data_IF_019986915913
#
_entry.id   IF_019986915913
#
_cell.length_a   1.000
_cell.length_b   1.000
_cell.length_c   1.000
_cell.angle_alpha   90.00
_cell.angle_beta   90.00
_cell.angle_gamma   90.00
#
_symmetry.space_group_name_H-M   'P 1'
#
loop_
_entity.id
_entity.type
_entity.pdbx_description
1 polymer ?
#
# COMPACT_ATOMS: atom_id res chain seq x y z
N UNK A 1 24.85 12.85 -2.69
CA UNK A 1 24.40 12.43 -1.58
C UNK A 1 22.63 12.60 -2.26
N UNK A 2 22.70 14.14 -2.45
CA UNK A 2 21.03 14.03 -2.82
C UNK A 2 20.08 13.46 -3.53
N UNK A 3 20.89 11.90 -4.53
CA UNK A 3 19.80 11.22 -5.07
C UNK A 3 19.59 9.79 -3.95
N UNK A 4 20.14 9.77 -3.27
CA UNK A 4 20.14 8.39 -2.39
C UNK A 4 19.00 9.24 -1.47
N UNK A 5 18.67 10.36 -0.77
CA UNK A 5 17.44 10.62 -0.21
C UNK A 5 16.24 10.43 -0.92
N UNK A 6 16.08 10.53 -2.11
CA UNK A 6 14.59 10.70 -3.22
C UNK A 6 14.24 9.08 -3.04
N UNK A 7 15.06 8.24 -3.28
CA UNK A 7 14.69 6.71 -3.16
C UNK A 7 14.60 6.42 -2.09
N UNK A 8 15.03 6.76 -0.93
CA UNK A 8 14.44 6.35 0.32
C UNK A 8 12.92 6.57 0.24
N UNK A 9 12.33 7.63 0.40
CA UNK A 9 11.47 8.48 0.30
C UNK A 9 10.46 7.64 -0.30
N UNK A 10 10.90 7.50 -1.79
CA UNK A 10 9.94 6.75 -2.71
C UNK A 10 9.92 5.39 -2.73
N UNK A 11 11.01 4.60 -2.13
CA UNK A 11 10.41 3.27 -1.18
C UNK A 11 9.49 2.95 -0.14
N UNK A 12 9.88 3.83 1.08
CA UNK A 12 8.72 4.09 1.96
C UNK A 12 7.58 4.72 1.39
N UNK A 13 7.25 5.32 0.59
CA UNK A 13 5.80 5.87 -0.30
C UNK A 13 5.26 4.17 -0.91
N UNK A 14 6.33 3.96 -2.07
CA UNK A 14 5.49 2.56 -2.42
C UNK A 14 5.49 2.10 -1.34
N UNK A 15 6.00 1.21 -0.86
CA UNK A 15 5.61 0.29 1.18
C UNK A 15 4.19 0.58 1.65
N UNK A 16 4.01 2.14 1.53
CA UNK A 16 2.71 2.06 2.25
C UNK A 16 1.70 1.73 1.65
N UNK A 17 2.01 1.70 0.53
CA UNK A 17 0.49 1.03 -0.65
C UNK A 17 0.18 -0.16 -0.23
N UNK A 18 0.94 -0.97 0.05
CA UNK A 18 0.74 -2.15 0.66
C UNK A 18 0.12 -3.16 1.86
N UNK A 19 0.09 -2.48 2.93
CA UNK A 19 0.05 -2.69 4.33
C UNK A 19 -1.36 -2.56 5.35
N UNK A 20 -2.41 -2.16 3.98
CA UNK A 20 -3.74 -2.21 5.17
C UNK A 20 -4.85 -2.81 4.36
N UNK A 21 -5.07 -3.71 4.87
CA UNK A 21 -6.48 -4.21 5.00
C UNK A 21 -6.98 -5.51 6.69
N UNK A 22 -7.00 -4.54 7.58
CA UNK A 22 -6.79 -5.50 8.84
C UNK A 22 -8.03 -4.45 9.50
N UNK A 23 -9.32 -4.63 9.06
CA UNK A 23 -10.35 -5.01 10.23
C UNK A 23 -11.54 -5.87 9.71
N UNK A 24 -10.92 -7.45 10.16
CA UNK A 24 -12.57 -8.12 9.67
C UNK A 24 -13.36 -7.38 10.76
N UNK A 25 -14.36 -7.19 10.24
CA UNK A 25 -15.64 -6.92 10.94
C UNK A 25 -16.41 -8.36 11.33
N UNK A 26 -15.77 -8.20 12.72
CA UNK A 26 -16.72 -9.49 13.44
C UNK A 26 -17.99 -8.96 12.84
N UNK A 27 -18.90 -9.65 11.77
CA UNK A 27 -20.07 -9.64 11.51
C UNK A 27 -20.77 -10.96 11.65
N UNK A 28 -21.34 -11.35 12.38
CA UNK A 28 -22.97 -11.98 12.23
C UNK A 28 -22.64 -12.83 11.02
N UNK A 29 -23.15 -13.80 11.06
CA UNK A 29 -23.33 -15.04 10.31
C UNK A 29 -24.62 -14.79 9.33
N UNK A 30 -24.40 -13.92 7.89
CA UNK A 30 -25.29 -13.60 7.27
C UNK A 30 -24.75 -14.86 6.26
N UNK A 31 -25.84 -15.56 6.06
CA UNK A 31 -25.60 -16.97 4.69
C UNK A 31 -24.59 -17.19 3.53
N UNK A 32 -24.14 -17.82 3.50
CA UNK A 32 -23.12 -17.95 2.27
C UNK A 32 -22.96 -17.55 0.99
N UNK A 33 -23.12 -16.46 0.63
CA UNK A 33 -22.76 -15.79 -0.43
C UNK A 33 -21.51 -15.98 -0.95
N UNK A 34 -21.02 -17.08 -1.98
CA UNK A 34 -20.06 -17.85 -2.60
C UNK A 34 -19.74 -16.84 -3.25
N UNK A 35 -20.25 -16.00 -3.76
CA UNK A 35 -19.83 -15.40 -5.54
C UNK A 35 -20.02 -13.07 -5.00
N UNK A 36 -20.06 -12.73 -4.15
CA UNK A 36 -19.52 -11.64 -3.75
C UNK A 36 -18.66 -11.16 -3.64
N UNK A 37 -18.23 -10.31 -4.06
CA UNK A 37 -16.75 -9.34 -4.02
C UNK A 37 -17.27 -7.90 -3.16
N UNK A 38 -16.14 -8.11 -2.53
CA UNK A 38 -15.88 -6.40 -1.77
C UNK A 38 -14.83 -5.86 -2.11
N UNK A 39 -15.24 -5.05 -2.50
CA UNK A 39 -14.57 -3.58 -2.87
C UNK A 39 -13.98 -2.54 -1.56
N UNK A 40 -12.76 -2.18 -1.48
CA UNK A 40 -12.43 -1.51 -0.11
C UNK A 40 -11.64 -0.31 -0.60
N UNK A 41 -12.22 0.98 -0.32
CA UNK A 41 -11.47 2.38 -0.77
C UNK A 41 -10.52 2.83 0.34
N UNK A 42 -9.54 2.96 0.00
CA UNK A 42 -8.72 3.34 1.24
C UNK A 42 -7.95 4.54 1.17
N UNK A 43 -7.94 6.18 1.34
CA UNK A 43 -6.79 6.94 1.15
C UNK A 43 -5.97 7.02 3.03
N UNK A 44 -5.00 6.73 2.56
CA UNK A 44 -4.15 7.04 3.81
C UNK A 44 -4.58 7.16 5.16
N UNK A 45 -4.97 5.49 5.15
CA UNK A 45 -5.73 4.68 5.80
C UNK A 45 -7.05 5.03 6.72
N UNK A 46 -7.51 5.95 6.07
CA UNK A 46 -9.37 6.23 6.30
C UNK A 46 -9.78 5.61 4.77
N UNK A 47 -10.66 5.11 4.72
CA UNK A 47 -12.08 4.73 4.38
C UNK A 47 -12.65 5.75 3.76
N UNK A 48 -13.05 6.06 2.09
CA UNK A 48 -13.59 6.82 1.65
C UNK A 48 -14.11 6.45 0.43
N UNK A 49 -15.22 6.95 -0.40
CA UNK A 49 -15.62 6.56 -1.28
C UNK A 49 -15.09 7.34 -2.88
N UNK A 50 -14.40 6.57 -4.04
CA UNK A 50 -13.85 6.92 -4.66
C UNK A 50 -14.29 7.80 -5.53
N UNK A 51 -14.12 8.67 -6.52
CA UNK A 51 -14.62 9.51 -7.68
C UNK A 51 -15.76 8.90 -8.41
N UNK A 52 -15.17 7.11 -9.02
CA UNK A 52 -16.02 6.78 -9.31
C UNK A 52 -15.50 5.23 -9.33
N UNK A 53 -16.70 4.20 -9.04
CA UNK A 53 -16.24 2.67 -8.92
C UNK A 53 -16.90 2.01 -10.39
N UNK A 54 -16.66 1.16 -10.97
CA UNK A 54 -17.23 0.22 -11.66
C UNK A 54 -16.79 -0.64 -11.97
N UNK A 55 -17.75 -1.71 -12.34
CA UNK A 55 -17.74 -3.22 -12.53
C UNK A 55 -17.85 -3.98 -13.60
N UNK A 56 -17.53 -4.83 -14.27
CA UNK A 56 -18.06 -5.79 -15.26
C UNK A 56 -17.55 -7.53 -14.53
N UNK A 57 -18.91 -8.30 -14.90
CA UNK A 57 -18.88 -9.43 -15.23
C UNK A 57 -18.44 -10.50 -15.73
N UNK A 58 -17.71 -11.17 -15.77
CA UNK A 58 -16.76 -11.71 -17.10
C UNK A 58 -16.49 -10.55 -17.73
N UNK A 59 -15.42 -11.59 -18.75
CA UNK A 59 -14.92 -10.69 -20.06
C UNK A 59 -15.40 -10.20 -20.89
N UNK A 60 -16.78 -10.43 -21.02
CA UNK A 60 -17.50 -10.10 -22.30
C UNK A 60 -18.53 -9.09 -21.80
N UNK A 61 -18.39 -8.83 -20.45
CA UNK A 61 -19.87 -8.31 -19.77
C UNK A 61 -19.90 -6.61 -19.84
N UNK A 62 -21.02 -6.18 -19.25
CA UNK A 62 -20.91 -4.92 -19.95
C UNK A 62 -20.29 -4.05 -18.36
N UNK A 63 -20.07 -2.52 -18.28
CA UNK A 63 -19.42 -2.22 -17.05
C UNK A 63 -20.87 -1.99 -16.43
N UNK A 64 -21.18 -1.63 -15.40
CA UNK A 64 -21.76 -1.28 -14.29
C UNK A 64 -21.29 0.07 -13.36
N UNK A 65 -21.69 0.80 -13.09
CA UNK A 65 -21.51 2.03 -12.17
C UNK A 65 -21.80 1.38 -10.94
N UNK A 66 -21.21 1.06 -9.67
CA UNK A 66 -21.02 0.65 -8.51
C UNK A 66 -21.46 2.01 -6.87
N UNK A 67 -22.62 1.78 -6.56
CA UNK A 67 -22.33 3.18 -5.70
C UNK A 67 -22.45 2.21 -4.02
N UNK A 68 -21.10 3.19 -3.31
CA UNK A 68 -20.91 2.37 -2.15
C UNK A 68 -21.41 3.30 -1.18
N UNK A 69 -20.40 2.75 -0.01
CA UNK A 69 -20.55 3.50 1.18
C UNK A 69 -19.48 3.44 1.91
N UNK A 70 -19.00 4.59 2.38
CA UNK A 70 -17.83 4.89 3.58
C UNK A 70 -16.97 4.47 2.85
N UNK A 71 -15.93 3.75 1.48
CA UNK A 71 -15.51 3.55 0.46
C UNK A 71 -15.39 1.67 0.98
N UNK A 72 -17.02 1.46 0.80
CA UNK A 72 -16.73 0.03 0.79
C UNK A 72 -18.20 -0.35 -0.20
N UNK A 73 -17.79 -0.75 -1.31
CA UNK A 73 -18.57 -1.40 -2.09
C UNK A 73 -18.49 -2.90 -2.35
N UNK A 74 -19.83 -3.67 -2.88
CA UNK A 74 -20.17 -4.73 -3.03
C UNK A 74 -20.29 -5.37 -4.52
N UNK A 75 -20.65 -6.15 -5.29
CA UNK A 75 -21.54 -7.10 -6.28
C UNK A 75 -21.32 -8.61 -6.14
N UNK A 76 -22.01 -9.10 -6.77
CA UNK A 76 -21.84 -10.72 -7.17
C UNK A 76 -21.95 -10.89 -8.33
N UNK A 77 -21.14 -11.86 -8.84
CA UNK A 77 -20.32 -12.60 -9.63
C UNK A 77 -21.05 -13.13 -10.37
N UNK A 78 -21.28 -12.83 -11.60
CA UNK A 78 -22.69 -14.26 -11.74
C UNK A 78 -21.92 -15.27 -13.02
N UNK A 79 -21.05 -14.81 -13.29
CA UNK A 79 -19.86 -15.44 -14.57
C UNK A 79 -19.43 -16.70 -13.89
N UNK A 80 -19.84 -17.69 -15.23
CA UNK A 80 -19.29 -19.18 -14.81
C UNK A 80 -18.37 -19.65 -14.43
N UNK A 81 -17.36 -18.86 -15.07
CA UNK A 81 -15.73 -19.09 -14.74
C UNK A 81 -15.43 -18.30 -13.58
N UNK A 82 -16.22 -17.50 -12.78
CA UNK A 82 -15.96 -16.62 -11.63
C UNK A 82 -14.76 -14.94 -12.17
N UNK A 83 -14.77 -14.89 -13.34
CA UNK A 83 -14.23 -13.87 -14.15
C UNK A 83 -14.50 -12.35 -13.77
N UNK A 84 -13.59 -11.54 -13.48
CA UNK A 84 -15.03 -9.97 -12.89
C UNK A 84 -13.44 -9.07 -13.45
N UNK A 85 -14.05 -7.77 -13.46
CA UNK A 85 -13.15 -6.71 -13.55
C UNK A 85 -13.48 -5.50 -12.58
N UNK A 86 -13.21 -4.64 -12.09
CA UNK A 86 -12.81 -3.54 -11.88
C UNK A 86 -12.25 -2.54 -11.72
N UNK A 87 -12.91 -1.11 -11.88
CA UNK A 87 -12.29 0.16 -11.98
C UNK A 87 -12.30 0.93 -11.18
N UNK A 88 -11.66 1.95 -10.62
CA UNK A 88 -11.93 2.78 -9.21
C UNK A 88 -11.04 3.74 -9.78
N UNK A 89 -11.61 4.76 -9.41
CA UNK A 89 -10.67 6.26 -10.24
C UNK A 89 -11.07 7.28 -9.03
N UNK A 90 -9.83 7.79 -8.66
CA UNK A 90 -9.62 9.29 -7.58
C UNK A 90 -9.45 10.24 -8.23
N UNK A 91 -10.20 11.03 -8.15
CA UNK A 91 -9.49 12.81 -8.67
C UNK A 91 -9.22 13.77 -7.72
N UNK A 92 -8.32 14.07 -7.82
CA UNK A 92 -7.84 15.55 -6.95
C UNK A 92 -8.70 16.30 -7.21
N UNK A 93 -8.97 17.37 -6.13
CA UNK A 93 -9.76 17.93 -6.07
C UNK A 93 -9.48 19.66 -6.44
N UNK A 94 -8.34 19.51 -6.32
CA UNK A 94 -7.40 21.16 -6.57
C UNK A 94 -6.37 20.67 -8.37
N UNK A 95 -6.38 20.17 -8.71
CA UNK A 95 -5.66 19.48 -9.96
C UNK A 95 -6.61 18.76 -11.07
N UNK A 96 -6.12 18.49 -12.50
CA UNK A 96 -6.70 18.09 -13.33
C UNK A 96 -5.84 16.27 -13.35
N UNK A 97 -5.51 16.14 -12.22
CA UNK A 97 -4.86 14.75 -12.16
C UNK A 97 -5.97 14.23 -11.62
N UNK A 98 -5.61 12.73 -11.81
CA UNK A 98 -6.36 11.48 -11.64
C UNK A 98 -5.41 10.30 -11.45
N UNK A 99 -6.32 9.42 -10.30
CA UNK A 99 -5.16 7.64 -10.15
C UNK A 99 -6.42 6.86 -10.73
N UNK A 100 -6.15 6.51 -11.44
CA UNK A 100 -7.32 4.65 -12.01
C UNK A 100 -6.46 3.62 -11.66
N UNK A 101 -7.10 3.02 -10.57
CA UNK A 101 -6.55 1.07 -10.49
C UNK A 101 -7.79 0.14 -10.43
N UNK A 102 -7.40 -0.15 -11.78
CA UNK A 102 -7.89 -1.51 -12.36
C UNK A 102 -7.30 -3.01 -11.44
N UNK A 103 -8.35 -3.44 -11.08
CA UNK A 103 -8.22 -5.10 -10.88
C UNK A 103 -9.15 -5.62 -12.21
N UNK A 104 -8.06 -7.08 -12.52
CA UNK A 104 -9.23 -7.92 -13.25
C UNK A 104 -8.71 -9.54 -12.84
N UNK A 105 -9.36 -10.43 -12.13
CA UNK A 105 -8.93 -11.25 -11.69
C UNK A 105 -10.42 -12.51 -11.77
N UNK A 106 -10.25 -13.26 -10.82
CA UNK A 106 -11.49 -14.32 -10.46
C UNK A 106 -12.02 -14.35 -9.43
N UNK A 107 -13.13 -14.96 -9.21
CA UNK A 107 -13.43 -15.49 -7.81
C UNK A 107 -12.53 -16.73 -6.83
N UNK A 108 -11.99 -17.02 -7.40
CA UNK A 108 -11.13 -18.09 -7.01
C UNK A 108 -9.52 -17.40 -6.56
N UNK A 109 -9.09 -16.23 -6.62
CA UNK A 109 -8.24 -16.18 -6.76
C UNK A 109 -8.40 -14.76 -5.67
N UNK A 110 -9.68 -14.02 -5.59
CA UNK A 110 -9.87 -12.84 -4.74
C UNK A 110 -11.19 -12.55 -5.19
N UNK A 111 -11.85 -12.35 -3.38
CA UNK A 111 -13.39 -12.03 -3.07
C UNK A 111 -13.10 -10.92 -2.07
N UNK A 112 -12.15 -10.48 -2.15
CA UNK A 112 -11.46 -8.91 -1.06
C UNK A 112 -10.71 -7.96 -2.46
N UNK A 113 -10.81 -6.88 -2.79
CA UNK A 113 -9.95 -5.85 -3.87
C UNK A 113 -10.14 -4.79 -2.66
N UNK A 114 -8.83 -3.91 -2.61
CA UNK A 114 -8.33 -3.12 -1.92
C UNK A 114 -7.79 -1.99 -2.75
N UNK A 115 -8.03 -1.16 -3.04
CA UNK A 115 -7.90 0.36 -3.73
C UNK A 115 -6.77 0.99 -2.38
N UNK A 116 -6.35 1.67 -2.79
CA UNK A 116 -5.52 2.61 -2.21
C UNK A 116 -4.94 3.72 -2.69
N UNK A 117 -5.56 4.76 -2.36
CA UNK A 117 -5.20 6.02 -3.15
C UNK A 117 -4.38 7.16 -2.35
N UNK A 118 -3.34 7.81 -2.97
CA UNK A 118 -2.93 8.89 -2.18
C UNK A 118 -3.45 10.05 -1.86
N UNK A 119 -3.45 10.48 -1.18
CA UNK A 119 -4.43 12.07 -1.05
C UNK A 119 -3.32 12.90 -0.47
N UNK A 120 -2.98 14.13 -1.66
CA UNK A 120 -2.66 15.00 -1.93
C UNK A 120 -2.98 16.19 -1.16
N UNK A 121 -4.22 16.04 -0.45
CA UNK A 121 -5.61 16.82 -0.47
C UNK A 121 -5.05 17.71 0.88
N UNK A 122 -4.87 18.66 1.18
CA UNK A 122 -4.70 19.22 2.72
C UNK A 122 -6.01 19.79 2.89
N UNK A 123 -7.01 19.13 2.52
CA UNK A 123 -8.53 19.43 2.97
C UNK A 123 -8.72 18.23 4.37
N UNK A 124 -7.93 17.15 4.27
CA UNK A 124 -8.34 15.92 4.92
C UNK A 124 -7.07 16.02 6.42
N UNK A 125 -6.19 16.40 5.99
CA UNK A 125 -5.30 17.06 7.20
C UNK A 125 -5.76 17.87 7.79
N UNK A 126 -5.41 18.43 9.30
CA UNK A 126 -5.12 18.95 10.24
C UNK A 126 -4.18 19.41 11.23
N UNK A 127 -3.88 20.25 12.13
CA UNK A 127 -2.63 20.63 12.61
C UNK A 127 -2.66 20.11 14.32
N UNK A 128 -1.74 19.11 14.51
CA UNK A 128 -1.80 18.24 15.55
C UNK A 128 -0.27 19.24 16.43
N UNK A 129 -0.57 20.43 17.15
CA UNK A 129 0.38 21.02 18.07
C UNK A 129 0.85 20.02 19.51
N UNK A 130 1.80 19.27 19.44
CA UNK A 130 2.39 18.38 20.49
C UNK A 130 3.27 19.19 21.48
N UNK A 131 2.98 18.97 22.61
CA UNK A 131 4.15 19.26 23.96
C UNK A 131 4.54 18.30 24.37
N UNK A 132 6.14 18.02 23.80
CA UNK A 132 6.46 16.93 25.07
C UNK A 132 6.87 17.72 26.69
N UNK A 133 7.31 16.62 27.71
CA UNK A 133 7.82 17.14 28.79
C UNK A 133 8.77 18.09 28.59
N UNK A 134 9.35 18.69 29.77
CA UNK A 134 10.50 19.78 29.91
C UNK A 134 11.81 18.92 30.09
N UNK A 135 12.14 17.80 29.94
CA UNK A 135 13.14 17.07 29.78
C UNK A 135 13.67 16.30 28.85
N UNK A 136 12.32 16.77 27.35
CA UNK A 136 12.43 16.37 26.54
C UNK A 136 12.23 17.59 25.29
N UNK A 137 12.49 19.38 25.72
CA UNK A 137 12.26 19.94 25.29
C UNK A 137 13.33 20.42 24.22
N UNK A 138 14.62 19.56 24.26
CA UNK A 138 15.41 19.32 23.31
C UNK A 138 15.66 18.44 22.14
N UNK A 139 14.71 17.27 22.76
CA UNK A 139 14.57 16.12 22.00
C UNK A 139 13.88 16.36 20.37
N UNK A 140 14.65 15.52 19.65
CA UNK A 140 13.65 15.20 18.19
C UNK A 140 12.48 14.38 18.44
N UNK A 141 10.93 14.41 18.05
CA UNK A 141 10.01 14.04 17.59
C UNK A 141 10.05 13.47 16.14
N UNK A 142 9.51 12.15 16.26
CA UNK A 142 8.76 11.37 15.40
C UNK A 142 6.94 11.24 15.69
N UNK A 143 5.91 11.28 14.84
CA UNK A 143 5.14 10.88 14.67
C UNK A 143 4.59 10.39 13.83
N UNK A 144 3.68 9.03 14.10
CA UNK A 144 2.51 8.14 13.05
C UNK A 144 1.35 8.43 13.81
N UNK A 145 0.45 8.33 12.57
CA UNK A 145 -0.59 8.15 13.00
C UNK A 145 -1.60 7.48 11.07
N UNK A 146 -2.13 6.88 11.55
CA UNK A 146 -2.70 5.61 10.53
C UNK A 146 -1.60 5.45 9.64
N UNK A 147 -1.57 6.07 8.42
CA UNK A 147 -0.30 5.28 7.43
C UNK A 147 0.63 6.84 6.98
N UNK A 148 0.62 7.56 7.84
CA UNK A 148 1.23 9.01 7.86
C UNK A 148 2.52 9.19 8.85
N UNK A 149 3.01 9.54 8.12
CA UNK A 149 5.04 9.92 9.02
C UNK A 149 4.75 11.55 8.97
N UNK A 150 5.23 12.00 10.02
CA UNK A 150 5.35 13.23 9.72
C UNK A 150 6.57 13.15 10.59
N UNK A 151 8.12 13.18 9.93
CA UNK A 151 9.10 13.76 9.88
C UNK A 151 9.64 14.04 10.96
N UNK A 152 11.03 13.49 11.45
CA UNK A 152 11.76 14.17 12.18
C UNK A 152 12.06 15.88 12.63
N UNK A 153 10.81 16.05 13.59
CA UNK A 153 10.93 17.45 13.83
C UNK A 153 11.64 17.84 14.92
N UNK A 154 12.52 19.03 15.02
CA UNK A 154 12.58 19.09 16.30
C UNK A 154 11.97 20.49 17.15
N UNK A 155 11.53 20.43 18.23
CA UNK A 155 10.62 20.79 19.49
C UNK A 155 11.48 22.09 19.56
N UNK A 156 10.57 23.19 19.23
CA UNK A 156 11.17 24.62 19.64
C UNK A 156 10.50 25.16 21.12
N UNK A 157 11.03 25.08 22.33
CA UNK A 157 10.63 25.24 23.41
C UNK A 157 9.89 24.05 23.87
N UNK A 158 10.12 22.61 23.60
CA UNK A 158 9.46 21.78 24.05
C UNK A 158 7.97 21.48 22.91
N UNK A 159 7.84 22.23 21.89
CA UNK A 159 6.46 22.05 20.98
C UNK A 159 6.98 21.69 19.99
N UNK A 160 6.20 21.12 18.98
CA UNK A 160 6.31 20.90 17.86
C UNK A 160 5.03 20.73 16.85
N UNK A 161 5.24 20.89 16.15
CA UNK A 161 3.55 20.92 14.91
C UNK A 161 3.98 20.18 13.65
N UNK A 162 2.74 18.90 13.43
CA UNK A 162 2.96 18.15 12.45
C UNK A 162 1.40 18.50 11.57
N UNK A 163 1.52 18.24 10.46
CA UNK A 163 -0.18 18.09 9.96
C UNK A 163 -0.34 16.52 9.48
N UNK A 164 -1.63 16.18 10.38
CA UNK A 164 -1.75 14.32 10.46
C UNK A 164 -3.01 14.90 9.15
N UNK A 165 -2.92 13.21 8.71
CA UNK A 165 -4.89 12.74 8.18
C UNK A 165 -5.84 13.00 9.59
N UNK A 166 -7.34 13.40 8.94
CA UNK A 166 -8.18 13.48 9.90
C UNK A 166 -8.64 11.90 9.78
N UNK A 167 -8.94 10.99 10.97
CA UNK A 167 -9.89 9.62 11.61
C UNK A 167 -9.38 9.35 12.56
N UNK A 168 -9.51 8.20 12.92
CA UNK A 168 -9.25 7.59 14.28
C UNK A 168 -7.97 6.18 13.95
N UNK A 169 -7.88 6.79 15.13
CA UNK A 169 -6.99 5.01 14.68
C UNK A 169 -5.21 4.98 16.21
N UNK A 170 -3.96 4.47 16.03
CA UNK A 170 -3.09 4.65 16.90
C UNK A 170 -2.49 5.99 16.54
N UNK A 171 -1.83 6.55 17.68
CA UNK A 171 -1.06 7.82 17.21
C UNK A 171 0.15 7.53 18.03
N UNK A 172 1.12 7.67 17.67
CA UNK A 172 2.90 7.13 17.61
C UNK A 172 3.42 8.48 18.00
N UNK A 173 4.17 8.70 19.17
CA UNK A 173 5.29 9.93 19.43
C UNK A 173 6.45 9.20 19.50
N UNK A 174 7.40 8.93 18.49
CA UNK A 174 8.87 8.93 19.21
C UNK A 174 9.85 10.15 19.21
N UNK A 175 9.68 9.74 21.01
CA UNK A 175 11.06 10.89 21.49
C UNK A 175 12.46 10.45 21.05
N UNK A 176 13.34 11.39 20.17
CA UNK A 176 14.64 10.80 20.09
C UNK A 176 15.66 11.94 20.70
N UNK A 177 17.27 11.42 21.28
CA UNK A 177 18.05 12.09 21.26
C UNK A 177 18.57 12.73 20.33
N UNK A 178 18.65 13.92 20.41
CA UNK A 178 19.01 15.22 18.99
C UNK A 178 20.67 14.69 18.34
N UNK A 179 21.71 14.27 19.34
CA UNK A 179 23.00 14.26 19.20
C UNK A 179 22.93 12.54 18.22
N UNK A 180 22.76 11.81 19.17
CA UNK A 180 22.59 10.16 18.52
C UNK A 180 21.68 9.62 16.95
N UNK A 181 20.37 10.49 17.54
CA UNK A 181 19.43 10.20 16.56
C UNK A 181 18.51 9.09 16.82
N UNK A 182 18.93 8.04 18.27
CA UNK A 182 18.40 7.09 18.49
C UNK A 182 16.87 7.36 19.64
N UNK A 183 15.77 6.56 19.29
CA UNK A 183 14.75 6.11 19.65
C UNK A 183 14.99 6.22 21.23
N UNK A 184 14.46 7.41 22.53
CA UNK A 184 14.59 6.75 23.65
C UNK A 184 13.14 6.58 24.44
N UNK A 185 12.40 6.95 24.06
CA UNK A 185 11.38 7.14 24.78
C UNK A 185 9.98 7.15 23.62
N UNK A 186 8.93 6.66 23.79
CA UNK A 186 7.75 6.30 23.28
C UNK A 186 6.27 6.71 24.05
N UNK A 187 5.16 7.32 23.50
CA UNK A 187 3.84 7.29 24.04
C UNK A 187 2.99 7.01 22.48
N UNK A 188 2.19 6.32 23.22
CA UNK A 188 1.09 5.64 22.29
C UNK A 188 -0.56 5.70 22.58
N UNK A 189 -1.21 6.30 22.20
CA UNK A 189 -2.47 6.48 22.23
C UNK A 189 -3.30 5.70 21.08
N UNK A 190 -4.06 4.67 21.87
CA UNK A 190 -4.46 3.91 20.95
C UNK A 190 -5.93 3.80 20.46
N UNK A 191 -6.46 4.79 20.49
CA UNK A 191 -7.59 5.69 20.57
C UNK A 191 -8.17 7.00 20.18
N UNK A 192 -6.75 7.56 19.49
CA UNK A 192 -6.72 8.24 19.14
C UNK A 192 -7.59 8.98 18.11
N UNK A 193 -8.25 10.04 18.60
CA UNK A 193 -9.06 10.66 17.18
C UNK A 193 -8.65 12.19 16.83
N UNK A 194 -9.08 12.45 16.02
CA UNK A 194 -8.37 13.55 15.33
C UNK A 194 -9.04 13.97 14.04
N UNK A 195 -10.12 15.06 14.43
CA UNK A 195 -10.84 15.34 12.98
C UNK A 195 -10.77 16.74 13.14
N UNK A 196 -9.77 17.57 13.53
CA UNK A 196 -9.39 18.92 13.02
C UNK A 196 -8.20 19.08 14.20
N UNK A 197 -7.54 20.74 14.37
CA UNK A 197 -7.08 21.27 14.53
C UNK A 197 -6.97 21.22 16.43
N UNK A 198 -6.06 20.54 16.85
CA UNK A 198 -5.79 20.36 18.17
C UNK A 198 -4.30 20.23 18.69
N UNK A 199 -4.44 20.10 20.27
CA UNK A 199 -3.40 20.30 20.86
C UNK A 199 -3.18 19.01 21.55
N UNK A 200 -1.85 18.61 22.16
CA UNK A 200 -1.56 17.12 22.85
C UNK A 200 -0.37 17.20 23.89
N UNK A 201 -0.53 17.50 25.12
CA UNK A 201 0.21 17.59 25.98
C UNK A 201 0.92 16.49 26.53
N UNK A 202 2.01 15.87 25.98
CA UNK A 202 2.16 14.46 26.73
C UNK A 202 2.90 14.74 28.39
N UNK A 203 2.04 14.17 29.12
CA UNK A 203 2.93 14.16 30.35
C UNK A 203 3.80 12.71 30.57
N UNK A 204 5.10 13.17 31.30
CA UNK A 204 6.36 12.04 31.51
C UNK A 204 5.84 10.89 32.12
N UNK A 205 4.94 10.91 32.73
CA UNK A 205 4.37 9.35 32.91
C UNK A 205 3.99 8.66 32.13
N UNK A 206 3.36 9.11 31.32
CA UNK A 206 3.15 8.67 29.65
C UNK A 206 3.96 7.77 29.00
N UNK A 207 4.96 8.17 28.85
CA UNK A 207 6.31 7.87 28.33
C UNK A 207 6.80 6.55 28.93
N UNK A 208 6.79 6.11 27.84
CA UNK A 208 7.50 4.31 27.95
C UNK A 208 8.84 4.14 27.26
N UNK A 209 9.72 3.23 28.03
CA UNK A 209 10.12 2.93 27.59
C UNK A 209 10.22 1.40 26.49
N UNK A 210 11.03 1.51 25.43
CA UNK A 210 10.92 0.39 24.32
C UNK A 210 11.06 -0.67 25.14
N UNK A 211 10.30 -1.94 24.41
CA UNK A 211 11.13 -2.98 24.54
C UNK A 211 12.16 -3.22 24.64
N UNK A 212 12.58 -5.21 24.35
CA UNK A 212 13.99 -5.49 23.88
C UNK A 212 13.91 -5.26 22.24
N UNK A 213 15.58 -4.54 22.27
CA UNK A 213 16.00 -4.54 20.61
C UNK A 213 16.01 -6.16 19.83
N UNK A 214 15.11 -6.45 18.80
CA UNK A 214 15.08 -7.49 18.27
C UNK A 214 16.04 -7.72 17.99
N UNK A 215 17.58 -8.79 17.88
CA UNK A 215 18.52 -8.82 17.64
C UNK A 215 18.74 -9.97 16.99
N UNK A 216 19.62 -9.92 15.93
CA UNK A 216 20.33 -11.55 15.50
C UNK A 216 19.12 -11.66 14.05
N UNK A 217 19.86 -12.66 13.27
CA UNK A 217 18.69 -12.12 11.66
C UNK A 217 19.95 -11.66 10.87
N UNK A 218 19.06 -11.95 9.28
CA UNK A 218 19.81 -10.65 9.29
C UNK A 218 20.21 -9.58 8.86
N UNK A 219 21.61 -8.61 8.73
CA UNK A 219 21.61 -7.11 9.08
C UNK A 219 21.15 -6.24 8.09
N UNK A 220 20.35 -6.65 7.00
CA UNK A 220 19.36 -6.25 5.92
C UNK A 220 18.28 -6.13 6.29
N UNK A 221 17.64 -6.77 7.84
CA UNK A 221 16.21 -6.62 7.85
C UNK A 221 15.74 -5.77 8.72
N UNK A 222 14.67 -4.75 8.22
CA UNK A 222 14.13 -3.62 8.95
C UNK A 222 13.05 -4.13 9.50
N UNK A 223 12.66 -4.01 10.70
CA UNK A 223 11.79 -4.09 11.62
C UNK A 223 10.71 -2.85 11.71
N UNK A 224 9.31 -3.56 11.82
CA UNK A 224 8.63 -2.21 11.78
C UNK A 224 7.76 -2.63 12.92
N UNK A 225 7.03 -1.93 13.99
CA UNK A 225 5.48 -2.26 14.22
C UNK A 225 4.30 -1.97 13.27
N UNK A 226 3.40 -3.25 13.46
CA UNK A 226 2.17 -3.19 12.90
C UNK A 226 1.18 -3.17 14.14
N UNK A 227 0.94 -2.10 14.27
CA UNK A 227 -0.21 -1.47 15.01
C UNK A 227 -1.65 -1.56 14.53
N UNK A 228 -2.75 -1.78 15.04
CA UNK A 228 -4.23 -2.26 14.14
C UNK A 228 -4.14 -1.45 12.72
N UNK A 229 -3.78 0.69 12.89
CA UNK A 229 -4.30 1.21 12.06
C UNK A 229 -2.66 1.79 11.32
N UNK A 230 -1.55 1.44 12.10
CA UNK A 230 -0.62 2.60 12.35
C UNK A 230 0.44 1.99 12.03
N UNK A 231 1.67 1.75 11.49
CA UNK A 231 3.21 1.65 10.82
C UNK A 231 3.82 2.09 11.29
N UNK A 232 5.16 1.88 12.16
CA UNK A 232 6.17 2.60 13.18
C UNK A 232 7.53 1.34 12.43
N UNK A 233 8.50 3.04 11.33
CA UNK A 233 9.70 1.77 10.60
C UNK A 233 10.52 1.53 12.38
N UNK A 234 11.47 0.40 11.71
CA UNK A 234 12.47 0.16 12.50
C UNK A 234 13.54 0.90 12.73
N UNK A 235 13.77 1.44 11.20
CA UNK A 235 15.04 2.59 11.15
C UNK A 235 14.64 3.86 12.09
N UNK A 236 13.35 4.08 12.37
CA UNK A 236 12.91 5.05 13.31
C UNK A 236 13.24 4.62 15.04
N UNK A 237 12.69 3.48 15.17
CA UNK A 237 13.00 3.03 16.38
C UNK A 237 13.78 2.06 16.97
N UNK A 238 14.89 1.63 16.05
CA UNK A 238 16.26 0.73 16.43
C UNK A 238 15.85 -0.24 16.34
N UNK A 239 14.86 -0.82 15.50
CA UNK A 239 14.33 -2.09 15.86
C UNK A 239 14.12 -2.62 17.32
N UNK A 240 13.64 -1.93 17.84
CA UNK A 240 13.27 -2.15 19.15
C UNK A 240 11.56 -2.61 19.21
N UNK A 241 11.24 -3.62 20.22
CA UNK A 241 10.48 -4.37 19.98
C UNK A 241 9.09 -2.72 21.09
N UNK A 242 7.54 -3.06 20.64
CA UNK A 242 6.86 -2.17 21.58
C UNK A 242 7.13 -2.51 22.93
N UNK A 243 6.59 -1.26 23.71
CA UNK A 243 6.97 -1.55 25.48
C UNK A 243 5.86 -2.37 25.66
N UNK A 244 6.39 -3.52 26.43
CA UNK A 244 5.71 -4.76 27.57
C UNK A 244 4.58 -4.67 27.52
N UNK A 245 4.30 -2.61 28.70
CA UNK A 245 2.67 -2.46 28.77
C UNK A 245 1.71 -2.23 28.06
N UNK A 246 2.54 -2.34 26.78
CA UNK A 246 1.30 -1.46 25.77
C UNK A 246 0.97 -2.71 24.75
N UNK A 247 1.63 -3.76 24.57
CA UNK A 247 2.05 -4.97 23.33
C UNK A 247 0.16 -4.96 23.70
N UNK A 248 -0.57 -4.90 22.59
CA UNK A 248 -1.91 -5.68 22.31
C UNK A 248 -1.76 -6.71 21.42
N UNK A 249 -3.12 -7.77 21.76
CA UNK A 249 -3.16 -9.15 20.70
C UNK A 249 -3.35 -8.84 19.29
N UNK A 250 -3.62 -7.71 19.01
CA UNK A 250 -3.32 -7.57 17.21
C UNK A 250 -2.71 -7.01 16.97
N UNK A 251 -1.53 -6.47 17.65
CA UNK A 251 0.15 -5.98 17.27
C UNK A 251 0.95 -7.04 16.69
N UNK A 252 1.62 -6.89 15.64
CA UNK A 252 2.24 -7.20 14.97
C UNK A 252 3.61 -6.81 14.40
N UNK A 253 4.48 -7.22 14.26
CA UNK A 253 5.79 -6.81 13.47
C UNK A 253 6.30 -7.56 12.29
N UNK A 254 6.50 -6.55 11.95
CA UNK A 254 6.94 -6.56 10.32
C UNK A 254 8.35 -6.68 9.92
N UNK A 255 8.79 -7.66 9.30
CA UNK A 255 9.96 -7.72 9.04
C UNK A 255 10.56 -7.76 7.46
N UNK A 256 11.25 -6.92 7.12
CA UNK A 256 11.13 -6.39 5.76
C UNK A 256 13.03 -6.28 5.05
N UNK A 257 12.95 -7.21 3.93
CA UNK A 257 14.51 -6.65 3.56
C UNK A 257 13.86 -6.26 1.77
N UNK A 258 15.04 -5.42 2.29
CA UNK A 258 15.20 -5.04 0.60
C UNK A 258 16.42 -4.94 -0.34
N UNK A 259 16.32 -5.57 -1.60
CA UNK A 259 17.60 -5.43 -2.39
C UNK A 259 17.35 -4.30 -3.30
N UNK A 260 18.37 -3.26 -3.47
CA UNK A 260 18.00 -2.75 -4.65
C UNK A 260 19.27 -3.20 -6.04
N UNK A 261 18.55 -3.25 -6.90
CA UNK A 261 19.19 -3.48 -8.14
C UNK A 261 18.19 -4.35 -9.15
N UNK A 262 18.74 -5.08 -10.00
CA UNK A 262 17.44 -5.58 -11.27
C UNK A 262 17.70 -6.33 -11.08
N UNK A 263 16.67 -7.47 -10.52
CA UNK A 263 15.70 -6.96 -9.94
C UNK A 263 15.66 -6.21 -8.55
N UNK A 264 14.61 -5.30 -8.32
CA UNK A 264 14.74 -4.90 -7.06
C UNK A 264 13.75 -5.67 -6.00
N UNK A 265 14.36 -6.60 -5.11
CA UNK A 265 13.49 -7.40 -4.44
C UNK A 265 13.05 -6.48 -2.97
N UNK A 266 11.76 -6.99 -3.01
CA UNK A 266 11.09 -6.33 -1.36
C UNK A 266 10.42 -7.29 -1.07
N UNK A 267 10.85 -7.78 0.14
CA UNK A 267 10.40 -9.01 1.00
C UNK A 267 9.79 -8.63 2.32
N UNK A 268 8.87 -9.70 2.71
CA UNK A 268 8.45 -9.03 4.14
C UNK A 268 7.86 -10.17 4.74
N UNK A 269 7.82 -10.32 5.87
CA UNK A 269 7.40 -11.50 6.81
C UNK A 269 6.46 -10.81 8.28
N UNK A 270 5.22 -11.10 8.02
CA UNK A 270 4.50 -10.58 9.91
C UNK A 270 4.47 -11.88 10.30
N UNK A 271 5.06 -11.02 11.63
CA UNK A 271 4.72 -11.84 12.85
C UNK A 271 4.54 -11.34 14.43
N UNK A 272 3.85 -12.22 14.77
CA UNK A 272 3.75 -11.71 16.60
C UNK A 272 4.30 -11.41 17.28
N UNK A 273 5.94 -11.77 17.78
CA UNK A 273 6.35 -12.48 18.41
C UNK A 273 7.88 -11.09 18.35
N UNK A 274 7.90 -10.75 17.34
CA UNK A 274 9.20 -9.81 17.29
C UNK A 274 10.22 -10.35 16.97
N UNK A 275 10.28 -11.72 16.59
CA UNK A 275 11.83 -12.72 16.47
C UNK A 275 12.85 -12.10 15.46
N UNK A 276 13.93 -12.60 15.47
CA UNK A 276 14.68 -12.38 14.31
C UNK A 276 14.40 -13.42 13.45
N UNK A 277 14.44 -12.91 12.04
CA UNK A 277 14.21 -13.90 10.72
C UNK A 277 15.48 -13.38 9.57
N UNK A 278 15.71 -14.80 8.93
CA UNK A 278 16.23 -14.85 7.92
C UNK A 278 15.94 -14.99 6.42
N UNK A 279 16.44 -14.12 5.47
CA UNK A 279 15.75 -14.59 4.35
C UNK A 279 16.09 -15.75 3.81
N UNK A 280 15.54 -16.31 3.02
CA UNK A 280 16.22 -17.87 1.65
C UNK A 280 17.41 -17.16 0.94
N UNK A 281 18.25 -17.57 0.58
CA UNK A 281 18.88 -17.37 -0.51
C UNK A 281 18.03 -17.54 -1.94
N UNK A 282 17.46 -18.56 -2.02
CA UNK A 282 16.46 -18.48 -3.27
C UNK A 282 15.82 -17.08 -3.60
N UNK A 283 15.05 -16.38 -2.05
CA UNK A 283 14.57 -14.92 -2.54
C UNK A 283 15.89 -13.89 -3.01
N UNK A 284 16.97 -14.19 -2.38
CA UNK A 284 18.00 -13.05 -2.58
C UNK A 284 18.57 -13.58 -4.26
N UNK A 285 18.53 -14.49 -4.83
CA UNK A 285 18.43 -15.04 -6.05
C UNK A 285 18.00 -14.99 -6.98
N UNK A 286 16.75 -14.03 -6.99
CA UNK A 286 15.42 -13.86 -7.92
C UNK A 286 15.86 -13.20 -9.14
N UNK A 287 15.90 -13.65 -10.33
CA UNK A 287 16.08 -13.12 -11.67
C UNK A 287 15.19 -12.21 -12.28
N UNK A 288 15.15 -11.20 -12.77
CA UNK A 288 14.64 -10.26 -13.69
C UNK A 288 13.67 -10.48 -14.52
N UNK A 289 12.30 -10.15 -14.12
CA UNK A 289 10.93 -10.59 -14.96
C UNK A 289 11.19 -9.37 -15.76
N UNK A 290 11.61 -8.31 -16.23
CA UNK A 290 11.58 -7.59 -17.31
C UNK A 290 11.31 -8.06 -19.01
N UNK A 291 11.73 -9.04 -19.29
CA UNK A 291 11.50 -9.97 -20.57
C UNK A 291 10.64 -10.27 -20.70
N UNK A 292 9.57 -10.54 -19.88
CA UNK A 292 7.99 -11.25 -19.39
C UNK A 292 6.78 -10.12 -19.99
N UNK A 293 7.37 -9.08 -20.22
CA UNK A 293 6.57 -8.07 -20.56
C UNK A 293 7.02 -7.04 -21.75
N UNK A 294 5.68 -7.23 -22.69
CA UNK A 294 6.01 -5.98 -23.94
C UNK A 294 4.66 -5.50 -23.67
N UNK A 295 4.82 -4.06 -24.76
CA UNK A 295 3.28 -3.48 -24.40
C UNK A 295 3.64 -2.59 -25.97
N UNK A 296 2.00 -2.67 -26.87
CA UNK A 296 1.65 -2.45 -28.02
C UNK A 296 0.57 -1.52 -28.09
N UNK A 297 0.68 -0.25 -28.70
CA UNK A 297 -0.50 0.26 -29.25
C UNK A 297 -0.39 1.71 -30.38
N UNK A 298 -1.58 1.58 -30.60
CA UNK A 298 -1.47 3.08 -31.26
C UNK A 298 -2.26 4.28 -30.87
N UNK A 299 -1.82 5.35 -31.60
CA UNK A 299 -2.97 6.62 -31.18
C UNK A 299 -4.56 6.78 -31.16
N UNK A 300 -4.81 5.18 -31.89
CA UNK A 300 -6.27 5.02 -32.15
C UNK A 300 -6.77 4.12 -31.23
N UNK A 301 -5.59 3.09 -30.40
CA UNK A 301 -5.89 1.76 -29.88
C UNK A 301 -5.63 2.15 -28.80
N UNK A 302 -6.48 1.25 -27.76
CA UNK A 302 -6.31 1.20 -26.16
C UNK A 302 -4.92 0.13 -26.13
N UNK A 303 -4.19 0.61 -25.08
CA UNK A 303 -3.22 -0.49 -24.56
C UNK A 303 -3.22 -1.80 -24.33
N UNK A 304 -2.29 -2.47 -25.42
CA UNK A 304 -2.33 -3.92 -24.74
C UNK A 304 -0.83 -4.29 -24.42
N UNK A 305 -0.98 -4.71 -23.79
CA UNK A 305 0.49 -5.28 -22.37
C UNK A 305 -0.45 -6.86 -23.19
N UNK A 306 1.64 -7.61 -23.10
CA UNK A 306 1.69 -9.10 -23.25
C UNK A 306 2.36 -9.79 -22.22
N UNK A 307 2.13 -10.48 -21.02
CA UNK A 307 2.70 -11.07 -20.29
C UNK A 307 2.93 -12.40 -20.59
N UNK A 308 4.30 -12.97 -20.18
CA UNK A 308 4.61 -14.31 -20.22
C UNK A 308 4.92 -14.50 -18.84
N UNK A 309 4.55 -16.03 -18.91
CA UNK A 309 3.86 -16.30 -17.43
C UNK A 309 5.17 -16.45 -17.17
N UNK A 310 5.44 -16.06 -16.33
CA UNK A 310 6.46 -16.03 -14.78
C UNK A 310 6.31 -17.12 -13.82
N UNK A 311 7.93 -17.96 -13.84
CA UNK A 311 7.45 -19.30 -13.07
C UNK A 311 8.42 -18.83 -11.71
N UNK A 312 7.45 -18.93 -10.70
CA UNK A 312 8.23 -18.90 -9.51
C UNK A 312 9.42 -19.79 -9.07
N UNK A 313 11.12 -19.37 -9.39
CA UNK A 313 11.89 -20.40 -8.84
C UNK A 313 12.45 -20.72 -7.53
N UNK A 314 10.87 -20.27 -6.49
CA UNK A 314 11.22 -20.37 -5.30
C UNK A 314 10.02 -21.75 -5.17
N UNK A 315 10.27 -23.05 -4.70
CA UNK A 315 9.46 -24.08 -4.26
C UNK A 315 8.51 -23.34 -3.39
N UNK A 316 7.20 -23.81 -3.69
CA UNK A 316 6.41 -23.60 -2.86
C UNK A 316 5.56 -21.90 -2.96
N UNK A 317 6.15 -21.17 -3.74
CA UNK A 317 5.85 -19.80 -3.89
C UNK A 317 5.20 -19.67 -5.46
N UNK A 318 3.60 -19.37 -5.87
CA UNK A 318 3.24 -19.61 -6.55
C UNK A 318 2.87 -17.77 -7.32
N UNK A 319 2.59 -17.24 -8.45
CA UNK A 319 2.46 -15.88 -8.70
C UNK A 319 0.90 -15.40 -8.62
N UNK A 320 0.79 -14.42 -7.67
CA UNK A 320 -0.95 -14.24 -6.95
C UNK A 320 -1.14 -13.40 -7.90
N UNK A 321 -0.23 -12.34 -8.14
CA UNK A 321 -1.16 -11.34 -9.39
C UNK A 321 0.63 -10.80 -10.02
N UNK A 322 -0.29 -10.11 -11.25
CA UNK A 322 1.22 -9.17 -12.23
C UNK A 322 0.47 -7.51 -11.65
N UNK A 323 1.74 -6.59 -11.45
CA UNK A 323 1.02 -5.17 -11.98
C UNK A 323 2.01 -4.43 -12.25
N UNK A 324 1.15 -3.29 -12.91
CA UNK A 324 1.87 -2.71 -13.88
C UNK A 324 1.17 -1.41 -13.70
N UNK A 325 1.90 -0.03 -14.16
CA UNK A 325 1.48 1.47 -14.61
C UNK A 325 1.59 1.25 -15.78
N UNK A 326 0.43 1.97 -16.23
CA UNK A 326 0.50 2.99 -17.23
C UNK A 326 0.53 4.36 -17.21
N UNK A 327 1.40 4.84 -17.77
CA UNK A 327 1.67 6.43 -17.40
C UNK A 327 2.11 7.14 -18.86
N UNK A 328 2.03 8.24 -18.99
CA UNK A 328 1.99 9.10 -19.79
C UNK A 328 3.21 9.69 -19.50
N UNK A 329 4.06 9.84 -20.83
CA UNK A 329 5.43 9.78 -20.65
C UNK A 329 5.60 11.65 -20.14
N UNK A 330 6.39 12.17 -19.63
CA UNK A 330 6.48 13.17 -18.93
C UNK A 330 7.33 14.47 -19.91
N UNK A 331 8.09 13.94 -20.84
CA UNK A 331 9.04 14.98 -21.16
C UNK A 331 9.25 16.41 -22.11
N UNK A 332 7.62 16.31 -22.46
CA UNK A 332 7.33 18.18 -22.70
C UNK A 332 5.97 18.33 -22.97
N UNK A 333 4.86 17.87 -22.30
CA UNK A 333 3.38 18.26 -22.05
C UNK A 333 3.31 18.25 -20.22
N UNK A 334 2.54 20.02 -20.09
CA UNK A 334 2.08 20.29 -18.75
C UNK A 334 0.68 19.71 -18.36
N UNK A 335 -0.13 18.83 -19.38
CA UNK A 335 -0.99 18.37 -19.59
C UNK A 335 -0.90 17.67 -18.18
N UNK A 336 -2.52 17.55 -17.77
CA UNK A 336 -2.88 16.20 -16.35
C UNK A 336 -2.12 14.89 -16.67
N UNK A 337 -1.77 14.56 -16.06
CA UNK A 337 -1.17 13.38 -16.25
C UNK A 337 -1.76 12.31 -15.50
N UNK A 338 -2.90 11.24 -15.97
CA UNK A 338 -3.51 10.62 -15.66
C UNK A 338 -2.44 8.86 -15.38
N UNK A 339 -2.25 8.57 -14.04
CA UNK A 339 -1.63 7.01 -14.29
C UNK A 339 -2.80 6.21 -13.72
N UNK A 340 -2.27 4.92 -14.61
CA UNK A 340 -3.31 3.84 -14.23
C UNK A 340 -2.46 2.68 -13.73
N UNK A 341 -2.84 1.97 -12.57
CA UNK A 341 -2.61 0.92 -11.90
C UNK A 341 -2.94 -0.06 -12.19
N UNK A 342 -2.67 -1.20 -12.88
CA UNK A 342 -3.33 -2.65 -13.30
C UNK A 342 -2.92 -3.65 -12.57
N UNK A 343 -3.97 -4.51 -11.88
CA UNK A 343 -3.69 -5.39 -11.08
C UNK A 343 -4.51 -6.69 -11.70
N UNK A 344 -3.53 -7.75 -12.16
CA UNK A 344 -3.86 -8.82 -12.94
C UNK A 344 -3.68 -10.28 -12.56
N UNK A 345 -4.47 -10.97 -11.96
CA UNK A 345 -4.30 -12.35 -11.32
C UNK A 345 -3.97 -13.13 -12.79
N UNK A 346 -3.05 -13.95 -12.51
CA UNK A 346 -3.10 -15.47 -13.72
C UNK A 346 -4.12 -16.39 -13.93
N UNK A 347 -5.04 -16.52 -13.09
CA UNK A 347 -6.13 -17.05 -13.69
C UNK A 347 -7.29 -16.13 -14.90
N UNK A 348 -6.87 -14.70 -14.32
CA UNK A 348 -8.03 -13.81 -15.53
C UNK A 348 -6.68 -14.02 -16.75
N UNK A 349 -5.78 -13.70 -16.44
CA UNK A 349 -4.24 -13.91 -17.63
C UNK A 349 -4.89 -15.05 -18.43
N UNK A 350 -4.86 -16.62 -18.16
CA UNK A 350 -5.09 -17.83 -18.75
C UNK A 350 -5.70 -17.54 -19.37
N UNK A 351 -7.32 -16.93 -18.93
CA UNK A 351 -8.07 -16.54 -19.79
C UNK A 351 -8.53 -15.55 -20.85
N UNK A 352 -7.18 -14.87 -21.12
CA UNK A 352 -6.90 -14.02 -22.04
C UNK A 352 -5.38 -14.16 -22.52
N UNK A 353 -5.15 -15.77 -22.78
CA UNK A 353 -3.73 -15.83 -23.15
C UNK A 353 -2.47 -15.07 -23.25
N UNK A 354 -2.64 -14.62 -21.82
CA UNK A 354 -1.60 -13.60 -20.89
C UNK A 354 -1.63 -12.14 -22.00
N UNK A 355 -2.70 -11.65 -22.52
CA UNK A 355 -2.74 -10.06 -23.29
C UNK A 355 -3.91 -9.57 -22.49
N UNK A 356 -3.27 -8.44 -21.80
CA UNK A 356 -3.75 -7.55 -20.97
C UNK A 356 -4.16 -6.44 -21.61
N UNK A 357 -5.91 -5.90 -22.31
CA UNK A 357 -6.20 -4.84 -23.35
C UNK A 357 -6.97 -3.79 -22.25
N UNK A 358 -6.30 -2.81 -22.27
CA UNK A 358 -7.37 -1.81 -21.20
C UNK A 358 -8.74 -1.69 -21.88
N UNK A 359 -9.57 -1.67 -21.01
CA UNK A 359 -10.84 -2.05 -20.93
C UNK A 359 -11.60 -0.55 -21.63
N UNK A 360 -12.52 -0.95 -22.73
CA UNK A 360 -13.48 0.29 -23.49
C UNK A 360 -14.51 0.31 -22.44
N UNK A 361 -14.47 1.57 -21.45
CA UNK A 361 -15.80 1.67 -20.61
C UNK A 361 -16.43 2.86 -21.31
N UNK A 362 -17.55 2.08 -21.14
CA UNK A 362 -18.94 3.17 -22.36
C UNK A 362 -20.21 3.51 -21.03
N UNK A 363 -19.73 3.77 -19.86
CA UNK A 363 -20.80 4.38 -19.09
C UNK A 363 -20.76 5.92 -18.86
N UNK A 364 -21.75 6.89 -18.45
CA UNK A 364 -22.23 8.11 -18.57
C UNK A 364 -21.48 9.05 -17.91
N UNK A 365 -20.74 7.97 -16.86
CA UNK A 365 -19.91 8.95 -15.65
C UNK A 365 -18.31 8.83 -16.42
N UNK A 366 -18.37 7.91 -16.90
CA UNK A 366 -17.03 7.75 -17.51
C UNK A 366 -16.58 8.96 -17.96
N UNK A 367 -15.54 9.57 -17.69
CA UNK A 367 -14.53 10.89 -18.72
C UNK A 367 -13.16 10.13 -19.86
N UNK A 368 -13.39 10.90 -21.12
CA UNK A 368 -12.82 10.21 -22.14
C UNK A 368 -11.49 10.75 -21.65
N UNK A 369 -10.81 11.33 -20.35
CA UNK A 369 -9.99 11.65 -20.22
C UNK A 369 -9.33 10.64 -18.98
N UNK A 370 -9.99 9.89 -18.63
CA UNK A 370 -9.63 8.41 -17.52
C UNK A 370 -8.98 7.38 -18.80
N UNK A 371 -9.09 7.64 -20.04
CA UNK A 371 -8.47 6.45 -21.02
C UNK A 371 -7.04 7.14 -21.59
N UNK A 372 -6.32 5.84 -21.17
CA UNK A 372 -4.91 6.00 -21.81
C UNK A 372 -4.70 6.70 -23.20
N UNK A 373 -4.39 7.84 -23.63
CA UNK A 373 -4.00 8.05 -24.68
C UNK A 373 -2.70 8.05 -25.41
N UNK A 374 -2.62 8.10 -26.33
CA UNK A 374 -0.71 8.16 -27.04
C UNK A 374 0.04 8.60 -26.41
N UNK A 375 1.23 7.54 -26.69
CA UNK A 375 2.48 8.09 -25.75
C UNK A 375 2.40 7.47 -24.17
N UNK A 376 1.54 6.42 -23.80
CA UNK A 376 1.99 5.77 -22.50
C UNK A 376 2.89 4.81 -22.56
N UNK A 377 3.54 4.73 -21.67
CA UNK A 377 4.31 4.12 -21.21
C UNK A 377 4.37 3.09 -19.92
N UNK A 378 4.59 1.61 -20.38
CA UNK A 378 4.84 0.65 -18.97
C UNK A 378 5.80 0.72 -18.49
N UNK A 379 5.91 1.52 -17.15
CA UNK A 379 6.98 1.84 -16.47
C UNK A 379 7.87 0.58 -16.11
N UNK A 380 7.16 0.19 -14.54
CA UNK A 380 7.04 -0.69 -13.61
C UNK A 380 6.13 -2.03 -14.26
N UNK A 381 7.03 -3.40 -13.62
CA UNK A 381 6.25 -4.26 -13.32
C UNK A 381 6.47 -4.99 -12.28
N UNK A 382 5.38 -5.10 -11.19
CA UNK A 382 5.88 -6.02 -10.30
C UNK A 382 4.94 -7.60 -10.12
N UNK A 383 5.55 -8.52 -10.04
CA UNK A 383 5.08 -9.82 -9.65
C UNK A 383 4.84 -9.99 -7.95
N UNK A 384 4.10 -10.22 -7.81
CA UNK A 384 3.79 -10.89 -6.47
C UNK A 384 3.66 -12.72 -6.11
N UNK A 385 4.76 -12.77 -5.15
CA UNK A 385 4.92 -14.67 -4.93
C UNK A 385 4.40 -14.53 -3.91
N UNK A 386 4.14 -15.50 -3.51
CA UNK A 386 3.20 -16.03 -2.16
C UNK A 386 3.49 -17.48 -2.01
N UNK A 387 3.22 -18.27 -0.99
CA UNK A 387 3.03 -20.03 -0.47
C UNK A 387 1.59 -19.88 -0.28
N UNK A 388 1.17 -18.90 0.21
CA UNK A 388 -0.54 -18.76 1.02
C UNK A 388 -1.46 -18.45 -0.20
N UNK A 389 -2.71 -18.51 -0.31
CA UNK A 389 -3.73 -18.10 -0.55
C UNK A 389 -3.99 -16.92 -0.27
N UNK A 390 -4.38 -15.43 -1.13
CA UNK A 390 -4.18 -14.15 -0.38
C UNK A 390 -6.05 -14.45 -0.67
N UNK A 391 -6.44 -14.14 0.51
CA UNK A 391 -7.88 -13.93 0.63
C UNK A 391 -8.37 -12.18 0.06
N UNK A 392 -7.68 -10.91 0.37
CA UNK A 392 -7.36 -10.65 -0.85
C UNK A 392 -6.17 -9.33 -1.21
N UNK A 393 -6.35 -8.66 -2.18
CA UNK A 393 -5.35 -8.03 -3.10
C UNK A 393 -5.12 -6.81 -2.08
N UNK A 394 -3.74 -6.39 -1.93
CA UNK A 394 -3.41 -5.32 -1.18
C UNK A 394 -3.56 -5.74 0.11
N UNK A 395 -4.14 -6.75 1.01
CA UNK A 395 -4.36 -7.11 2.03
C UNK A 395 -3.03 -8.27 3.08
N UNK A 396 -2.49 -7.54 3.86
CA UNK A 396 -1.94 -8.39 4.77
C UNK A 396 -2.92 -8.91 5.78
N UNK A 397 -3.12 -10.10 5.41
CA UNK A 397 -3.82 -10.83 6.19
C UNK A 397 -2.83 -11.20 7.51
N UNK A 398 -3.56 -11.05 8.54
CA UNK A 398 -2.58 -11.82 9.70
C UNK A 398 -2.33 -13.28 9.52
N UNK A 399 -0.83 -13.92 9.35
CA UNK A 399 -1.11 -15.28 9.15
C UNK A 399 -0.58 -15.36 7.71
N UNK A 400 -0.28 -14.54 6.94
CA UNK A 400 1.26 -14.64 5.96
C UNK A 400 2.21 -14.47 6.09
N UNK A 401 2.92 -15.49 5.50
CA UNK A 401 4.27 -15.74 6.86
C UNK A 401 5.09 -14.86 5.27
N UNK A 402 4.57 -15.06 4.05
CA UNK A 402 5.99 -14.60 3.32
C UNK A 402 5.72 -14.29 2.23
N UNK A 403 5.99 -13.19 1.55
CA UNK A 403 5.39 -12.16 0.37
C UNK A 403 6.84 -11.70 -0.43
N UNK A 404 6.46 -11.60 -1.39
CA UNK A 404 7.78 -11.52 -2.28
C UNK A 404 7.42 -9.99 -3.18
N UNK A 405 8.05 -9.57 -3.44
CA UNK A 405 7.71 -8.50 -4.62
C UNK A 405 9.09 -8.30 -5.72
N UNK A 406 8.96 -9.10 -6.72
CA UNK A 406 10.10 -8.46 -7.84
C UNK A 406 9.55 -7.14 -8.45
N UNK A 407 9.97 -5.95 -8.76
CA UNK A 407 9.71 -4.86 -9.61
C UNK A 407 11.09 -4.84 -10.26
N UNK A 408 10.78 -4.81 -11.68
CA UNK A 408 11.32 -4.50 -12.67
C UNK A 408 11.17 -2.65 -13.64
N UNK A 409 11.64 -2.28 -13.96
CA UNK A 409 11.55 -1.21 -14.47
C UNK A 409 11.60 -1.29 -16.30
N UNK A 410 10.63 -1.69 -16.80
CA UNK A 410 10.19 -1.37 -17.42
C UNK A 410 9.85 -0.18 -18.80
N UNK A 411 11.00 -0.36 -19.42
CA UNK A 411 10.67 1.20 -20.68
C UNK A 411 10.43 1.46 -22.15
N UNK A 412 9.24 0.29 -21.67
CA UNK A 412 8.06 -0.09 -22.91
C UNK A 412 7.59 1.14 -23.91
N UNK A 413 8.06 2.06 -24.42
CA UNK A 413 6.99 3.13 -24.87
C UNK A 413 5.64 2.63 -25.94
N UNK A 414 4.61 2.95 -25.93
CA UNK A 414 3.36 2.25 -26.94
C UNK A 414 3.41 3.87 -27.71
#
# INVERSE_FOLDING_TARGET
MKRRWVYVVLSVFLMIFLLYSCTSPTGTNEGNKTNEVTITIDREGAQRNASFVAVQDGLEGTWEELKGSNGTYRFTVNDSDGVYSIVAVDEETHSDHFHTSLFHGTLAEAKTVNFEFDNDESADFARLSITVPESYANAAVSVFFLKHEAPYNSPQDGKTMVELPKGSGELVVVIHDLDTQAATKVYIDRAFSFQGDKSLTIEESKLKSFGKEIKGGDSEITYYWVLSKTLVPGSVISNMKIPDEEVKSSDRYMAEYLQWGEPFINWWKVTKEGIPITVTDGIKTLESAASTISATGTESELPKVTLNRYESPITEYDVKYYNFDISKRIETDPSPVGTHFITVTPGYLEKTDYVYTFPKITLDNWKSTYNPVANYVVQTLKICLSPNTIDGINSLTPGIEWTVFLSDLVGSTM
#
